data_IF_751185930209
#
_entry.id   IF_751185930209
#
_cell.length_a   1.000
_cell.length_b   1.000
_cell.length_c   1.000
_cell.angle_alpha   90.00
_cell.angle_beta   90.00
_cell.angle_gamma   90.00
#
_symmetry.space_group_name_H-M   'P 1'
#
loop_
_entity.id
_entity.type
_entity.pdbx_description
1 polymer ?
#
# COMPACT_ATOMS: atom_id res chain seq x y z
N UNK A 1 14.09 -20.88 60.42
CA UNK A 1 13.18 -19.59 59.84
C UNK A 1 12.17 -20.60 58.93
N UNK A 2 11.39 -21.57 59.34
CA UNK A 2 9.67 -20.63 58.98
C UNK A 2 9.28 -20.40 57.38
N UNK A 3 8.62 -21.48 56.62
CA UNK A 3 6.69 -21.45 56.03
C UNK A 3 6.51 -20.04 55.39
N UNK A 4 6.30 -20.64 54.18
CA UNK A 4 4.47 -21.52 53.72
C UNK A 4 3.63 -20.44 53.49
N UNK A 5 2.77 -21.26 52.21
CA UNK A 5 1.58 -20.42 51.91
C UNK A 5 2.45 -19.88 50.03
N UNK A 6 1.67 -20.06 48.86
CA UNK A 6 0.38 -21.09 48.96
C UNK A 6 -0.53 -19.94 47.38
N UNK A 7 -1.04 -20.32 46.69
CA UNK A 7 -1.59 -19.62 45.82
C UNK A 7 -3.18 -19.50 46.12
N UNK A 8 -3.85 -18.26 46.07
CA UNK A 8 -4.76 -18.10 46.16
C UNK A 8 -5.50 -18.20 44.79
N UNK A 9 -6.32 -19.22 44.52
CA UNK A 9 -7.12 -18.88 43.46
C UNK A 9 -8.77 -18.34 44.27
N UNK A 10 -9.40 -17.54 43.50
CA UNK A 10 -10.41 -16.82 44.04
C UNK A 10 -11.28 -17.09 42.46
N UNK A 11 -12.16 -18.16 42.56
CA UNK A 11 -13.61 -18.27 41.90
C UNK A 11 -14.68 -16.83 42.76
N UNK A 12 -15.52 -16.13 41.66
CA UNK A 12 -16.62 -15.63 42.13
C UNK A 12 -17.63 -16.00 41.34
N UNK A 13 -18.30 -17.39 41.41
CA UNK A 13 -19.54 -17.01 40.97
C UNK A 13 -20.38 -16.70 41.55
N UNK A 14 -21.25 -15.71 41.44
CA UNK A 14 -22.43 -15.15 42.12
C UNK A 14 -23.70 -15.60 40.99
N UNK A 15 -24.63 -16.39 41.15
CA UNK A 15 -25.83 -16.15 41.25
C UNK A 15 -26.48 -15.43 41.66
N UNK A 16 -27.57 -14.45 40.66
CA UNK A 16 -28.48 -14.11 41.08
C UNK A 16 -29.71 -13.36 39.69
N UNK A 17 -30.33 -14.10 39.46
CA UNK A 17 -32.23 -14.09 39.43
C UNK A 17 -32.57 -12.94 38.61
N UNK A 18 -33.54 -13.43 38.38
CA UNK A 18 -35.11 -12.70 38.03
C UNK A 18 -34.80 -11.50 36.85
N UNK A 19 -36.16 -11.71 35.82
CA UNK A 19 -37.59 -11.29 35.31
C UNK A 19 -37.37 -10.11 34.92
N UNK A 20 -37.74 -9.72 33.62
CA UNK A 20 -38.36 -8.26 33.30
C UNK A 20 -38.75 -8.48 31.63
N UNK A 21 -39.63 -9.18 31.73
CA UNK A 21 -40.62 -9.01 30.72
C UNK A 21 -41.29 -7.97 30.31
N UNK A 22 -40.67 -6.52 29.85
CA UNK A 22 -42.10 -5.71 29.15
C UNK A 22 -41.56 -5.23 27.68
N UNK A 23 -42.69 -6.00 27.14
CA UNK A 23 -42.83 -5.31 25.45
C UNK A 23 -42.73 -4.26 25.17
N UNK A 24 -42.08 -3.69 24.66
CA UNK A 24 -41.72 -2.24 24.02
C UNK A 24 -41.06 -1.94 22.60
N UNK A 25 -42.17 -2.09 21.65
CA UNK A 25 -41.58 -0.96 20.56
C UNK A 25 -40.72 -1.41 19.46
N UNK A 26 -40.99 -1.76 18.52
CA UNK A 26 -40.49 -2.25 16.95
C UNK A 26 -39.90 -0.76 16.62
N UNK A 27 -38.52 -0.38 16.87
CA UNK A 27 -37.88 0.74 15.85
C UNK A 27 -36.98 0.27 14.85
N UNK A 28 -37.14 1.14 13.73
CA UNK A 28 -36.99 0.88 12.81
C UNK A 28 -35.45 0.53 12.76
N UNK A 29 -34.89 -0.60 11.93
CA UNK A 29 -33.04 -1.07 12.15
C UNK A 29 -32.83 0.28 11.67
N UNK A 30 -32.19 1.93 12.23
CA UNK A 30 -30.99 2.26 11.71
C UNK A 30 -29.69 1.11 11.12
N UNK A 31 -29.56 1.35 10.26
CA UNK A 31 -28.58 0.61 9.10
C UNK A 31 -27.19 1.74 9.96
N UNK A 32 -26.96 0.63 10.91
CA UNK A 32 -25.43 1.43 11.74
C UNK A 32 -24.41 0.99 10.75
N UNK A 33 -24.16 2.36 10.00
CA UNK A 33 -22.58 2.34 9.03
C UNK A 33 -21.36 1.91 10.38
N UNK A 34 -21.12 1.49 10.28
CA UNK A 34 -20.25 -0.09 11.20
C UNK A 34 -18.92 0.94 11.33
N UNK A 35 -18.78 1.70 12.12
CA UNK A 35 -17.48 2.32 11.97
C UNK A 35 -16.23 1.66 11.82
N UNK A 36 -16.05 1.07 10.71
CA UNK A 36 -14.97 0.48 10.94
C UNK A 36 -14.11 0.85 11.95
N UNK A 37 -14.08 0.83 12.63
CA UNK A 37 -12.43 0.76 13.81
C UNK A 37 -11.76 -0.58 13.54
N UNK A 38 -11.04 0.04 13.10
CA UNK A 38 -9.46 -1.25 12.31
C UNK A 38 -9.03 -1.24 13.69
N UNK A 39 -8.97 -2.42 13.92
CA UNK A 39 -8.67 -2.88 15.62
C UNK A 39 -6.87 -2.45 15.27
N UNK A 40 -5.91 -2.47 16.47
CA UNK A 40 -4.57 -1.53 16.31
C UNK A 40 -3.98 -2.47 15.53
N UNK A 41 -4.05 -3.67 15.26
CA UNK A 41 -2.78 -4.81 14.44
C UNK A 41 -3.32 -4.65 13.13
N UNK A 42 -4.90 -4.29 12.70
CA UNK A 42 -5.02 -4.08 11.14
C UNK A 42 -4.45 -2.27 10.79
N UNK A 43 -5.14 -1.54 11.86
CA UNK A 43 -3.91 -0.32 11.31
C UNK A 43 -2.80 0.08 11.07
N UNK A 44 -1.89 -0.85 12.20
CA UNK A 44 -0.51 -1.22 12.19
C UNK A 44 -0.13 -1.52 10.47
N UNK A 45 -0.99 -2.72 9.96
CA UNK A 45 -1.20 -3.52 8.95
C UNK A 45 -0.98 -2.62 7.32
N UNK A 46 -2.07 -1.47 7.83
CA UNK A 46 -2.81 -0.93 6.39
C UNK A 46 -1.45 0.55 6.59
N UNK A 47 -1.30 1.04 7.36
CA UNK A 47 0.85 1.86 7.91
C UNK A 47 1.64 0.77 6.81
N UNK A 48 2.25 -0.17 7.40
CA UNK A 48 3.12 -1.31 7.15
C UNK A 48 2.99 -1.12 5.68
N UNK A 49 1.59 -1.06 4.59
CA UNK A 49 1.11 -1.26 3.03
C UNK A 49 1.20 0.38 2.83
N UNK A 50 1.10 1.39 3.43
CA UNK A 50 1.49 2.37 2.59
C UNK A 50 2.69 2.66 2.76
N UNK A 51 3.18 2.64 3.82
CA UNK A 51 4.81 2.76 3.29
C UNK A 51 5.62 1.97 2.21
N UNK A 52 5.38 0.58 2.47
CA UNK A 52 5.43 -0.41 1.08
C UNK A 52 5.35 0.37 -0.02
N UNK A 53 3.87 1.18 -0.30
CA UNK A 53 3.70 1.94 -1.94
C UNK A 53 4.32 2.92 -1.79
N UNK A 54 4.76 3.67 -1.09
CA UNK A 54 5.22 4.82 -0.81
C UNK A 54 7.39 4.29 -1.79
N UNK A 55 7.57 3.89 -1.11
CA UNK A 55 8.72 2.98 -1.05
C UNK A 55 8.57 2.70 -2.74
N UNK A 56 7.90 1.74 -3.17
CA UNK A 56 7.63 1.07 -4.72
C UNK A 56 7.85 2.62 -5.54
N UNK A 57 6.75 3.27 -5.24
CA UNK A 57 6.96 4.53 -6.10
C UNK A 57 7.77 5.55 -6.20
N UNK A 58 8.66 5.44 -5.03
CA UNK A 58 9.84 6.17 -5.26
C UNK A 58 11.24 5.58 -5.87
N UNK A 59 10.92 3.89 -5.73
CA UNK A 59 11.99 3.63 -6.70
C UNK A 59 11.42 3.59 -7.65
N UNK A 60 10.58 3.57 -8.69
CA UNK A 60 9.86 3.51 -9.76
C UNK A 60 10.07 5.25 -10.29
N UNK A 61 9.88 6.20 -9.41
CA UNK A 61 10.30 7.20 -10.22
C UNK A 61 11.27 7.63 -10.52
N UNK A 62 12.89 7.45 -9.16
CA UNK A 62 14.23 7.32 -9.82
C UNK A 62 14.47 6.62 -11.07
N UNK A 63 14.10 5.05 -11.26
CA UNK A 63 14.37 4.60 -12.77
C UNK A 63 13.57 5.39 -13.62
N UNK A 64 12.37 6.18 -13.46
CA UNK A 64 11.63 7.07 -14.87
C UNK A 64 13.29 7.82 -14.88
N UNK A 65 13.51 8.66 -13.58
CA UNK A 65 14.67 9.85 -14.02
C UNK A 65 15.55 9.35 -14.40
N UNK A 66 16.28 8.33 -14.10
CA UNK A 66 17.83 7.69 -14.45
C UNK A 66 17.15 7.86 -16.28
N UNK A 67 16.58 6.96 -16.56
CA UNK A 67 16.16 6.61 -17.68
C UNK A 67 15.70 8.16 -18.52
N UNK A 68 15.14 9.10 -18.39
CA UNK A 68 15.61 10.33 -18.93
C UNK A 68 16.35 10.89 -19.13
N UNK A 69 17.14 10.89 -17.86
CA UNK A 69 18.88 11.53 -17.88
C UNK A 69 19.48 10.38 -19.32
N UNK A 70 19.46 9.09 -19.10
CA UNK A 70 19.95 8.58 -19.90
C UNK A 70 19.85 9.08 -21.66
N UNK A 71 18.47 8.96 -21.62
CA UNK A 71 18.05 9.82 -22.87
C UNK A 71 18.54 11.04 -23.39
N UNK A 72 18.30 11.85 -22.68
CA UNK A 72 19.04 13.11 -22.51
C UNK A 72 20.21 13.53 -23.16
N UNK A 73 20.91 12.43 -22.57
CA UNK A 73 22.54 12.31 -22.78
C UNK A 73 22.88 11.78 -23.68
N UNK A 74 22.81 10.31 -24.53
CA UNK A 74 23.00 10.15 -25.26
C UNK A 74 21.57 8.87 -25.32
N UNK A 75 20.71 9.38 -26.46
CA UNK A 75 19.12 8.40 -26.85
C UNK A 75 19.91 7.74 -27.83
N UNK A 76 21.20 7.18 -28.33
CA UNK A 76 21.67 6.09 -29.03
C UNK A 76 22.52 4.99 -28.30
N UNK A 77 22.53 5.34 -26.71
CA UNK A 77 22.77 3.99 -25.75
C UNK A 77 21.67 3.06 -25.53
N UNK A 78 21.27 2.26 -26.49
CA UNK A 78 20.40 1.60 -26.46
C UNK A 78 20.31 0.10 -25.39
N UNK A 79 21.96 -0.17 -24.68
CA UNK A 79 22.08 -1.23 -24.12
C UNK A 79 21.39 0.13 -22.52
N UNK A 80 21.69 0.94 -22.33
CA UNK A 80 21.61 1.59 -20.88
C UNK A 80 20.12 1.58 -21.08
N UNK A 81 19.82 2.04 -22.10
CA UNK A 81 18.15 2.09 -22.00
C UNK A 81 17.67 1.27 -21.86
N UNK A 82 18.03 -0.27 -21.89
CA UNK A 82 17.20 -1.14 -21.95
C UNK A 82 17.37 -1.46 -20.74
N UNK A 83 18.53 -1.87 -20.38
CA UNK A 83 18.52 -1.79 -18.84
C UNK A 83 17.90 -1.27 -17.75
N UNK A 84 18.23 0.10 -17.72
CA UNK A 84 17.61 0.78 -16.61
C UNK A 84 15.39 0.51 -17.27
N UNK A 85 15.55 0.43 -18.29
CA UNK A 85 13.81 0.42 -18.71
C UNK A 85 13.20 -0.82 -18.11
N UNK A 86 14.24 -2.17 -18.09
CA UNK A 86 13.75 -3.63 -17.51
C UNK A 86 13.64 -3.32 -15.96
N UNK A 87 14.66 -2.59 -15.15
CA UNK A 87 14.41 -2.23 -13.64
C UNK A 87 13.06 -1.41 -13.48
N UNK A 88 13.05 -0.33 -14.72
CA UNK A 88 11.73 0.70 -13.85
C UNK A 88 10.19 -0.62 -14.31
N UNK A 89 10.77 -1.15 -15.49
CA UNK A 89 9.54 -2.52 -15.36
C UNK A 89 9.08 -2.83 -14.50
N UNK A 90 10.59 -3.64 -13.44
CA UNK A 90 10.21 -4.14 -12.33
C UNK A 90 9.58 -3.62 -11.48
N UNK A 91 10.08 -2.13 -10.85
CA UNK A 91 9.62 -1.22 -9.84
C UNK A 91 8.04 -1.01 -10.12
N UNK A 92 7.84 -0.70 -11.53
CA UNK A 92 6.18 -0.19 -11.56
C UNK A 92 5.32 -1.91 -11.38
N UNK A 93 5.57 -3.21 -11.75
CA UNK A 93 5.38 -4.25 -11.50
C UNK A 93 5.32 -4.18 -9.79
N UNK A 94 6.01 -4.01 -9.29
CA UNK A 94 6.00 -4.43 -7.99
C UNK A 94 4.88 -3.07 -7.18
N UNK A 95 4.76 -1.90 -7.63
CA UNK A 95 3.69 -0.78 -7.20
C UNK A 95 2.69 -1.42 -7.56
N UNK A 96 2.26 -1.67 -9.18
CA UNK A 96 0.90 -2.48 -9.11
C UNK A 96 0.66 -3.04 -8.58
N UNK A 97 1.32 -4.64 -7.77
CA UNK A 97 1.17 -5.18 -6.67
C UNK A 97 0.63 -4.71 -5.76
N UNK A 98 1.21 -3.82 -5.60
CA UNK A 98 1.01 -3.57 -3.86
C UNK A 98 -0.51 -2.64 -3.82
N UNK A 99 -0.83 -2.17 -5.09
CA UNK A 99 -2.09 -1.30 -5.02
C UNK A 99 -3.28 -2.15 -5.76
N UNK A 100 -2.87 -3.48 -6.23
CA UNK A 100 -3.75 -4.26 -6.36
C UNK A 100 -4.61 -4.20 -7.75
N UNK A 101 -3.78 -3.75 -8.53
CA UNK A 101 -3.55 -3.41 -10.04
C UNK A 101 -3.16 -4.55 -10.84
N UNK A 102 -4.13 -5.01 -11.88
CA UNK A 102 -3.24 -6.15 -12.72
C UNK A 102 -2.44 -6.09 -13.35
N UNK A 103 -0.99 -6.74 -13.47
CA UNK A 103 -0.10 -6.70 -13.99
C UNK A 103 -0.22 -6.74 -15.63
N UNK A 104 -0.01 -4.69 -15.53
CA UNK A 104 0.22 -4.93 -17.28
C UNK A 104 1.52 -5.07 -17.70
N UNK A 105 2.02 -5.43 -19.28
CA UNK A 105 3.21 -5.53 -19.81
C UNK A 105 3.92 -4.05 -19.99
N UNK A 106 4.29 -3.21 -19.27
CA UNK A 106 4.83 -1.94 -19.67
C UNK A 106 5.48 -1.71 -20.57
N UNK A 107 5.42 -1.41 -21.65
CA UNK A 107 5.91 -1.55 -23.04
C UNK A 107 6.31 0.09 -22.77
N UNK A 108 7.27 -0.35 -22.90
CA UNK A 108 8.52 1.25 -22.73
C UNK A 108 8.23 1.59 -24.50
N UNK A 109 8.23 2.92 -24.40
CA UNK A 109 7.93 3.60 -26.01
C UNK A 109 9.57 3.22 -26.49
N UNK A 110 9.30 3.08 -27.67
CA UNK A 110 11.16 2.63 -28.35
C UNK A 110 11.72 3.89 -28.01
N UNK A 111 12.77 3.76 -28.44
CA UNK A 111 13.79 5.04 -27.68
C UNK A 111 13.97 6.00 -29.48
N UNK A 112 13.22 5.63 -30.31
CA UNK A 112 13.19 6.67 -31.54
C UNK A 112 11.61 7.77 -31.12
N UNK A 113 10.92 7.25 -30.17
CA UNK A 113 9.36 7.88 -29.96
C UNK A 113 10.15 8.72 -28.81
N UNK A 114 10.04 8.31 -27.65
CA UNK A 114 10.96 8.84 -26.38
C UNK A 114 11.84 10.25 -26.86
N UNK A 115 12.65 9.80 -27.97
CA UNK A 115 13.99 11.34 -28.53
C UNK A 115 12.80 12.33 -29.07
N UNK A 116 11.91 11.99 -29.64
CA UNK A 116 10.50 12.95 -30.41
C UNK A 116 9.96 13.33 -29.36
N UNK A 117 9.57 12.59 -27.95
CA UNK A 117 8.80 13.34 -27.10
C UNK A 117 9.76 14.13 -26.38
N UNK A 118 10.82 14.08 -26.12
CA UNK A 118 12.04 14.89 -25.31
C UNK A 118 12.16 16.12 -26.68
N UNK A 119 12.29 15.98 -28.07
CA UNK A 119 12.16 17.10 -28.98
C UNK A 119 10.95 18.12 -28.61
N UNK A 120 9.85 17.83 -28.53
CA UNK A 120 8.95 17.98 -28.23
C UNK A 120 8.71 18.89 -26.42
N UNK A 121 8.93 18.35 -25.73
CA UNK A 121 9.10 18.72 -24.66
C UNK A 121 10.52 20.35 -24.73
N UNK A 122 11.28 19.86 -25.35
CA UNK A 122 12.33 20.69 -25.52
C UNK A 122 11.84 22.14 -26.34
N UNK A 123 11.12 22.16 -27.17
CA UNK A 123 10.55 22.75 -27.92
C UNK A 123 9.51 23.86 -27.25
N UNK A 124 8.48 23.11 -26.15
CA UNK A 124 7.40 23.48 -25.28
C UNK A 124 8.50 24.64 -24.68
N UNK A 125 9.37 24.62 -24.26
CA UNK A 125 9.98 25.25 -23.23
C UNK A 125 10.70 26.87 -23.41
N UNK A 126 10.90 26.86 -24.87
CA UNK A 126 11.37 27.72 -25.96
C UNK A 126 10.38 28.74 -26.36
#
# INVERSE_FOLDING_TARGET
MSTRNGPHARANATEDSRTGRTAGTVGPASTGSKTMRYSRAEYAKVLALQDEVARADADYQRFRNAYMEIVQADPTHEVALAMIGADMDRAHARLQALIGLPRLPFTHEPSAVMRRELQRLADEKH
#
